data_IF_630059272479
#
_entry.id   IF_630059272479
#
_cell.length_a   1.000
_cell.length_b   1.000
_cell.length_c   1.000
_cell.angle_alpha   90.00
_cell.angle_beta   90.00
_cell.angle_gamma   90.00
#
_symmetry.space_group_name_H-M   'P 1'
#
loop_
_entity.id
_entity.type
_entity.pdbx_description
1 polymer ?
#
# COMPACT_ATOMS: atom_id res chain seq x y z
N UNK A 1 9.82 21.31 -6.70
CA UNK A 1 8.24 20.40 -7.15
C UNK A 1 7.89 20.37 -8.45
N UNK A 2 7.57 18.99 -8.78
CA UNK A 2 7.42 18.70 -10.16
C UNK A 2 5.74 17.83 -9.92
N UNK A 3 5.12 18.71 -10.55
CA UNK A 3 3.51 17.50 -11.17
C UNK A 3 3.87 16.18 -11.64
N UNK A 4 3.84 15.14 -11.29
CA UNK A 4 3.76 13.74 -11.55
C UNK A 4 2.43 12.79 -11.21
N UNK A 5 2.61 11.72 -12.47
CA UNK A 5 1.74 10.41 -11.95
C UNK A 5 1.93 9.62 -10.84
N UNK A 6 1.26 8.92 -10.04
CA UNK A 6 1.69 8.26 -9.51
C UNK A 6 2.52 7.12 -10.09
N UNK A 7 2.18 6.62 -11.07
CA UNK A 7 3.16 5.76 -11.99
C UNK A 7 4.57 6.45 -12.11
N UNK A 8 4.49 7.83 -12.65
CA UNK A 8 5.93 8.30 -13.11
C UNK A 8 6.52 8.56 -11.78
N UNK A 9 6.33 8.77 -10.87
CA UNK A 9 6.94 9.21 -9.64
C UNK A 9 7.28 7.92 -9.07
N UNK A 10 6.48 6.75 -8.73
CA UNK A 10 7.20 5.06 -9.24
C UNK A 10 8.57 4.98 -9.95
N UNK A 11 7.98 5.47 -11.00
CA UNK A 11 9.20 4.93 -12.18
C UNK A 11 10.48 6.10 -11.96
N UNK A 12 10.37 7.77 -11.57
CA UNK A 12 11.77 8.36 -10.87
C UNK A 12 12.22 7.95 -9.81
N UNK A 13 11.43 7.55 -9.16
CA UNK A 13 11.96 6.80 -7.84
C UNK A 13 12.87 5.48 -7.66
N UNK A 14 12.22 4.72 -8.67
CA UNK A 14 13.01 3.15 -9.37
C UNK A 14 14.26 3.68 -9.97
N UNK A 15 14.34 4.69 -10.81
CA UNK A 15 15.69 5.45 -10.99
C UNK A 15 16.56 5.96 -10.54
N UNK A 16 15.91 6.54 -9.56
CA UNK A 16 16.92 7.34 -8.24
C UNK A 16 17.79 6.25 -7.88
N UNK A 17 16.58 5.05 -7.26
CA UNK A 17 17.37 4.03 -6.26
C UNK A 17 18.32 3.19 -7.26
N UNK A 18 18.55 2.99 -8.76
CA UNK A 18 19.26 2.44 -9.81
C UNK A 18 20.36 3.30 -10.11
N UNK A 19 20.31 4.87 -9.98
CA UNK A 19 21.50 5.41 -10.11
C UNK A 19 22.17 5.65 -9.04
N UNK A 20 21.75 5.26 -7.53
CA UNK A 20 22.23 5.75 -6.49
C UNK A 20 22.88 4.08 -5.70
N UNK A 21 22.22 2.79 -6.53
CA UNK A 21 23.34 1.50 -5.47
C UNK A 21 23.28 0.58 -7.16
N UNK A 22 24.53 0.36 -7.16
CA UNK A 22 24.94 -0.66 -8.42
C UNK A 22 24.59 -1.93 -8.00
N UNK A 23 24.28 -2.00 -7.01
CA UNK A 23 23.29 -3.72 -6.56
C UNK A 23 22.23 -3.68 -6.35
N UNK A 24 21.68 -2.69 -7.05
CA UNK A 24 19.95 -2.40 -7.07
C UNK A 24 19.68 -3.43 -8.35
N UNK A 25 18.48 -4.28 -8.55
CA UNK A 25 18.07 -4.72 -9.83
C UNK A 25 17.04 -4.59 -9.81
N UNK A 26 15.96 -4.30 -10.98
CA UNK A 26 14.70 -4.72 -11.35
C UNK A 26 14.70 -6.14 -11.69
N UNK A 27 13.15 -7.11 -11.55
CA UNK A 27 13.22 -8.19 -12.23
C UNK A 27 11.33 -8.30 -12.05
N UNK A 28 11.10 -8.48 -12.82
CA UNK A 28 9.90 -8.90 -13.01
C UNK A 28 9.07 -9.23 -14.62
N UNK A 29 7.92 -9.62 -14.65
CA UNK A 29 7.41 -9.94 -16.04
C UNK A 29 7.13 -8.73 -17.15
N UNK A 30 7.43 -8.82 -18.22
CA UNK A 30 7.56 -7.47 -19.30
C UNK A 30 7.71 -6.55 -18.69
N UNK A 31 8.85 -6.21 -17.62
CA UNK A 31 9.46 -4.43 -16.76
C UNK A 31 10.84 -4.43 -18.09
N UNK A 32 11.26 -4.90 -18.57
CA UNK A 32 11.97 -4.71 -19.39
C UNK A 32 11.85 -3.70 -21.23
N UNK A 33 11.96 -4.20 -22.08
CA UNK A 33 11.97 -3.61 -23.00
C UNK A 33 10.57 -3.05 -23.22
N UNK A 34 9.35 -3.45 -22.75
CA UNK A 34 8.08 -3.00 -23.12
C UNK A 34 7.91 -1.97 -21.68
N UNK A 35 8.70 -2.02 -20.74
CA UNK A 35 8.37 -0.98 -19.21
C UNK A 35 7.20 -1.48 -18.40
N UNK A 36 6.90 -2.73 -18.56
CA UNK A 36 5.54 -3.07 -17.44
C UNK A 36 4.43 -2.48 -18.44
N UNK A 37 3.25 -3.66 -17.91
CA UNK A 37 1.93 -3.10 -18.30
C UNK A 37 1.40 -2.28 -18.20
N UNK A 38 1.62 -1.58 -16.85
CA UNK A 38 1.34 -0.17 -16.54
C UNK A 38 2.28 0.76 -16.92
N UNK A 39 3.69 0.82 -17.42
CA UNK A 39 4.35 1.38 -18.12
C UNK A 39 5.43 2.15 -16.91
N UNK A 40 5.15 1.48 -15.50
CA UNK A 40 5.76 1.86 -14.51
C UNK A 40 7.57 1.69 -14.59
N UNK A 41 8.09 1.06 -15.42
CA UNK A 41 9.37 0.82 -15.91
C UNK A 41 9.93 1.22 -17.41
N UNK A 42 8.93 1.94 -17.81
CA UNK A 42 9.36 2.64 -18.99
C UNK A 42 10.82 3.63 -19.07
N UNK A 43 11.38 3.18 -20.01
CA UNK A 43 12.86 3.57 -20.52
C UNK A 43 14.29 3.52 -19.52
N UNK A 44 13.67 2.63 -18.05
CA UNK A 44 15.20 2.22 -17.45
C UNK A 44 16.40 0.91 -18.05
N UNK A 45 15.41 0.30 -18.49
CA UNK A 45 16.32 -0.52 -19.54
C UNK A 45 17.22 -0.32 -20.44
N UNK A 46 16.97 1.09 -21.11
CA UNK A 46 17.27 1.86 -21.53
C UNK A 46 18.73 2.60 -21.40
N UNK A 47 18.24 2.71 -20.00
CA UNK A 47 19.30 3.95 -18.86
C UNK A 47 20.31 2.88 -18.65
N UNK A 48 19.75 1.80 -17.57
CA UNK A 48 20.75 0.81 -16.63
C UNK A 48 20.90 -0.51 -17.13
N UNK A 49 20.58 -0.59 -18.91
CA UNK A 49 21.18 -1.90 -19.31
C UNK A 49 19.93 -2.90 -18.56
N UNK A 50 20.40 -4.17 -19.53
CA UNK A 50 19.60 -5.16 -19.07
C UNK A 50 20.16 -6.34 -17.76
N UNK A 51 20.72 -6.15 -17.53
CA UNK A 51 21.83 -6.82 -16.74
C UNK A 51 21.02 -5.99 -14.81
N UNK A 52 20.75 -5.17 -15.24
CA UNK A 52 19.86 -3.95 -13.84
C UNK A 52 17.98 -3.77 -14.69
N UNK A 53 17.65 -4.00 -15.38
CA UNK A 53 16.50 -4.57 -15.57
C UNK A 53 16.18 -5.60 -16.79
N UNK A 54 15.77 -6.76 -15.20
CA UNK A 54 15.76 -7.81 -16.30
C UNK A 54 14.46 -8.75 -16.33
N UNK A 55 13.86 -8.80 -17.70
CA UNK A 55 12.42 -10.09 -17.45
C UNK A 55 12.79 -11.17 -17.14
N UNK A 56 11.69 -11.85 -16.80
CA UNK A 56 11.75 -13.11 -15.77
C UNK A 56 11.02 -13.86 -16.66
N UNK A 57 10.97 -15.61 -16.78
CA UNK A 57 9.85 -16.61 -17.08
C UNK A 57 8.77 -16.06 -16.33
N UNK A 58 7.48 -16.43 -16.59
CA UNK A 58 6.40 -16.34 -16.07
C UNK A 58 6.28 -17.14 -14.96
N UNK A 59 6.42 -16.69 -13.87
CA UNK A 59 6.90 -17.84 -12.34
C UNK A 59 7.08 -17.01 -11.38
N UNK A 60 5.70 -16.56 -10.54
CA UNK A 60 6.32 -15.72 -9.46
C UNK A 60 6.75 -16.06 -8.42
N UNK A 61 7.30 -17.54 -8.28
CA UNK A 61 7.54 -18.49 -7.30
C UNK A 61 8.89 -18.38 -7.25
N UNK A 62 9.20 -18.43 -8.63
CA UNK A 62 10.90 -17.90 -9.01
C UNK A 62 11.18 -16.98 -9.19
N UNK A 63 10.52 -15.86 -9.45
CA UNK A 63 10.93 -14.83 -8.81
C UNK A 63 11.20 -14.33 -7.61
N UNK A 64 10.31 -14.88 -6.84
CA UNK A 64 10.92 -14.29 -5.31
C UNK A 64 12.09 -14.99 -5.13
N UNK A 65 12.42 -16.68 -5.36
CA UNK A 65 13.16 -17.44 -5.24
C UNK A 65 14.36 -16.72 -5.57
N UNK A 66 14.39 -16.52 -6.88
CA UNK A 66 15.78 -16.38 -7.24
C UNK A 66 15.64 -14.62 -6.17
N UNK A 67 15.16 -13.90 -6.32
CA UNK A 67 15.32 -12.45 -5.10
C UNK A 67 15.78 -12.67 -4.25
N UNK A 68 15.15 -14.05 -3.47
CA UNK A 68 15.69 -14.46 -2.00
C UNK A 68 17.52 -14.61 -2.02
N UNK A 69 17.78 -15.64 -3.59
CA UNK A 69 19.48 -15.72 -3.95
C UNK A 69 20.14 -14.33 -4.09
N UNK A 70 19.57 -13.76 -5.06
CA UNK A 70 20.36 -12.25 -5.27
C UNK A 70 20.95 -11.38 -4.25
N UNK A 71 19.73 -11.42 -3.30
CA UNK A 71 19.51 -10.86 -2.03
C UNK A 71 21.25 -11.52 -0.86
N UNK A 72 20.66 -13.07 -1.01
CA UNK A 72 22.01 -13.06 0.13
C UNK A 72 23.40 -13.46 -0.64
N UNK A 73 23.40 -13.00 -1.78
CA UNK A 73 24.82 -12.86 -2.26
C UNK A 73 24.79 -11.22 -2.35
N UNK A 74 23.80 -10.19 -1.38
CA UNK A 74 24.42 -9.00 -1.22
C UNK A 74 24.14 -7.59 -2.46
N UNK A 75 23.17 -8.52 -3.22
CA UNK A 75 22.63 -7.77 -4.52
C UNK A 75 20.97 -6.92 -3.42
N UNK A 76 20.40 -5.96 -4.15
CA UNK A 76 19.18 -5.05 -3.42
C UNK A 76 18.05 -5.35 -4.77
N UNK A 77 17.73 -6.54 -4.52
CA UNK A 77 16.70 -6.67 -5.76
C UNK A 77 14.97 -6.13 -5.49
N UNK A 78 14.42 -5.76 -6.33
CA UNK A 78 13.19 -5.00 -6.76
C UNK A 78 12.46 -6.10 -7.80
N UNK A 79 11.52 -6.45 -7.08
CA UNK A 79 10.90 -7.39 -8.01
C UNK A 79 9.56 -6.74 -8.21
N UNK A 80 8.90 -6.87 -9.21
CA UNK A 80 7.41 -6.73 -9.71
C UNK A 80 6.31 -7.99 -10.20
N UNK A 81 5.63 -8.37 -8.98
CA UNK A 81 4.58 -9.52 -9.37
C UNK A 81 3.33 -8.53 -10.35
N UNK A 82 3.55 -8.96 -11.40
CA UNK A 82 2.32 -8.35 -12.91
C UNK A 82 0.96 -7.91 -12.02
N UNK A 83 0.53 -8.33 -11.21
CA UNK A 83 -0.68 -8.43 -10.30
C UNK A 83 -1.00 -8.75 -8.60
N UNK A 84 -1.75 -8.01 -8.05
CA UNK A 84 -2.26 -8.65 -7.14
C UNK A 84 -2.58 -10.59 -7.03
N UNK A 85 -3.47 -10.55 -7.90
CA UNK A 85 -3.75 -12.22 -7.68
C UNK A 85 -2.84 -12.92 -8.17
N UNK A 86 -1.54 -12.81 -8.74
CA UNK A 86 -0.94 -13.64 -8.92
C UNK A 86 0.25 -13.63 -8.24
N UNK A 87 0.16 -12.99 -6.73
CA UNK A 87 1.21 -12.86 -5.65
C UNK A 87 1.05 -14.69 -5.25
N UNK A 88 0.36 -15.18 -5.53
CA UNK A 88 -0.25 -16.35 -4.59
C UNK A 88 0.59 -17.66 -5.14
N UNK A 89 0.94 -18.23 -5.87
CA UNK A 89 2.13 -18.82 -6.39
C UNK A 89 3.77 -18.60 -5.54
N UNK A 90 3.94 -17.47 -5.44
CA UNK A 90 4.93 -16.38 -4.47
C UNK A 90 5.15 -16.56 -2.85
N UNK A 91 3.35 -16.97 -2.61
CA UNK A 91 3.41 -16.65 -1.33
C UNK A 91 4.13 -17.44 -0.22
N UNK A 92 4.25 -18.52 -0.48
CA UNK A 92 5.26 -19.35 0.28
C UNK A 92 6.22 -19.30 0.25
N UNK A 93 7.20 -18.55 -1.05
CA UNK A 93 8.58 -17.84 -0.85
C UNK A 93 8.43 -16.97 0.34
N UNK A 94 7.27 -15.99 -0.07
CA UNK A 94 7.25 -14.52 0.92
C UNK A 94 7.08 -15.12 2.00
N UNK A 95 6.27 -15.71 2.73
CA UNK A 95 5.82 -16.09 4.34
C UNK A 95 6.82 -16.70 4.61
N UNK A 96 7.16 -18.03 4.30
CA UNK A 96 7.59 -19.23 5.06
C UNK A 96 9.04 -18.86 4.80
N UNK A 97 9.51 -18.79 3.58
CA UNK A 97 11.44 -18.25 3.74
C UNK A 97 11.80 -16.45 3.95
N UNK A 98 11.36 -16.13 3.21
CA UNK A 98 11.66 -14.61 2.87
C UNK A 98 11.69 -13.51 4.18
N UNK A 99 10.76 -14.02 4.90
CA UNK A 99 10.18 -13.14 5.99
C UNK A 99 10.29 -13.42 7.77
N UNK A 100 10.75 -15.11 7.20
CA UNK A 100 11.29 -15.45 8.31
C UNK A 100 13.05 -16.06 8.46
N UNK A 101 13.88 -15.42 7.05
CA UNK A 101 15.39 -15.52 7.23
C UNK A 101 16.14 -14.88 8.01
N UNK A 102 16.00 -13.59 8.58
CA UNK A 102 16.65 -12.95 9.61
C UNK A 102 16.24 -13.58 10.76
N UNK A 103 14.96 -13.95 11.08
CA UNK A 103 15.05 -14.26 12.79
C UNK A 103 15.46 -16.14 12.85
N UNK A 104 14.96 -16.86 11.52
CA UNK A 104 15.45 -17.59 11.34
C UNK A 104 17.05 -17.93 11.68
N UNK A 105 18.18 -17.29 11.21
CA UNK A 105 19.81 -17.26 10.94
C UNK A 105 20.03 -16.40 12.42
N UNK A 106 19.06 -16.60 13.49
CA UNK A 106 19.38 -15.09 14.50
C UNK A 106 20.14 -14.08 14.27
N UNK A 107 20.22 -13.59 13.22
CA UNK A 107 20.35 -11.83 12.76
C UNK A 107 21.30 -12.59 12.01
N UNK A 108 21.83 -13.30 11.56
CA UNK A 108 23.05 -13.43 11.00
C UNK A 108 22.85 -13.23 9.09
N UNK A 109 21.77 -12.95 8.65
CA UNK A 109 20.99 -12.73 7.40
C UNK A 109 20.33 -11.74 7.62
N UNK A 110 20.70 -10.94 6.29
CA UNK A 110 19.39 -9.03 6.02
C UNK A 110 19.16 -10.04 4.53
N UNK A 111 18.02 -9.85 4.16
CA UNK A 111 17.87 -10.42 3.16
C UNK A 111 16.80 -9.02 2.19
N UNK A 112 17.52 -8.08 2.10
CA UNK A 112 16.49 -6.86 1.65
C UNK A 112 16.21 -6.83 0.25
N UNK A 113 14.56 -7.49 0.22
CA UNK A 113 13.79 -7.45 -1.14
C UNK A 113 12.75 -6.87 -0.93
N UNK A 114 12.52 -5.88 -2.14
CA UNK A 114 11.61 -5.32 -2.65
C UNK A 114 10.26 -5.92 -3.49
N UNK A 115 9.15 -6.17 -2.90
CA UNK A 115 8.34 -6.68 -3.65
C UNK A 115 6.86 -5.80 -4.33
N UNK A 116 7.00 -5.29 -5.38
CA UNK A 116 6.22 -4.14 -6.17
C UNK A 116 4.81 -4.97 -6.77
N UNK A 117 3.80 -4.68 -6.37
CA UNK A 117 2.06 -5.65 -6.47
C UNK A 117 1.02 -4.46 -6.86
N UNK A 118 0.78 -4.04 -8.34
CA UNK A 118 -0.12 -3.57 -7.96
C UNK A 118 -1.80 -3.98 -7.86
N UNK A 119 -2.39 -3.72 -6.77
CA UNK A 119 -3.56 -3.57 -6.30
C UNK A 119 -4.84 -3.19 -6.47
N UNK A 120 -5.85 -3.76 -6.27
CA UNK A 120 -6.81 -2.84 -5.44
C UNK A 120 -7.44 -3.05 -7.28
N UNK A 121 -8.82 -2.57 -7.16
CA UNK A 121 -10.15 -2.61 -7.99
C UNK A 121 -10.52 -1.19 -8.83
N UNK A 122 -11.59 -1.29 -9.35
CA UNK A 122 -11.91 -0.04 -10.15
C UNK A 122 -12.21 0.08 -11.54
N UNK A 123 -11.33 -0.65 -12.57
CA UNK A 123 -10.42 -0.78 -13.25
C UNK A 123 -11.16 -1.96 -14.18
N UNK A 124 -11.81 -2.27 -14.39
CA UNK A 124 -12.98 -2.97 -15.16
C UNK A 124 -11.93 -4.64 -15.58
N UNK A 125 -11.10 -4.88 -14.86
CA UNK A 125 -10.10 -6.31 -15.15
C UNK A 125 -10.62 -7.60 -15.42
N UNK A 126 -10.42 -8.26 -15.85
CA UNK A 126 -11.18 -9.87 -15.68
C UNK A 126 -10.05 -9.99 -14.05
N UNK A 127 -10.90 -11.22 -13.74
CA UNK A 127 -10.30 -12.23 -12.68
C UNK A 127 -9.13 -12.11 -12.91
N UNK A 128 -8.84 -11.90 -11.09
CA UNK A 128 -7.08 -12.13 -10.69
C UNK A 128 -6.51 -10.55 -10.72
N UNK A 129 -7.29 -9.89 -10.93
CA UNK A 129 -6.57 -8.27 -11.20
C UNK A 129 -7.46 -7.19 -10.77
N UNK A 130 -7.50 -7.42 -9.67
CA UNK A 130 -8.61 -6.78 -8.46
C UNK A 130 -8.39 -6.55 -7.18
N UNK A 131 -7.33 -7.76 -6.72
CA UNK A 131 -7.99 -8.45 -5.11
C UNK A 131 -7.27 -7.52 -4.37
N UNK A 132 -7.34 -7.45 -2.80
CA UNK A 132 -6.64 -6.70 -2.11
C UNK A 132 -5.96 -7.51 -0.69
N UNK A 133 -4.89 -8.36 -0.97
CA UNK A 133 -4.31 -9.14 -0.34
C UNK A 133 -3.50 -8.81 0.44
N UNK A 134 -3.84 -7.83 0.66
CA UNK A 134 -2.99 -7.24 1.97
C UNK A 134 -2.81 -7.46 3.59
N UNK A 135 -3.68 -8.02 3.63
CA UNK A 135 -4.36 -8.85 4.80
C UNK A 135 -3.47 -10.08 5.41
N UNK A 136 -3.23 -10.78 4.56
CA UNK A 136 -2.32 -11.82 4.12
C UNK A 136 -1.08 -11.93 4.50
N UNK A 137 -0.74 -10.94 4.08
CA UNK A 137 1.10 -10.55 4.18
C UNK A 137 1.09 -9.64 5.27
N UNK A 138 0.18 -9.09 5.95
CA UNK A 138 0.42 -8.38 7.11
C UNK A 138 0.19 -9.25 8.74
N UNK A 139 -0.32 -10.08 8.35
CA UNK A 139 -0.13 -11.45 9.16
C UNK A 139 0.97 -11.95 9.56
N UNK A 140 1.41 -12.38 8.44
CA UNK A 140 3.18 -12.34 8.43
C UNK A 140 4.18 -11.74 9.19
N UNK A 141 4.37 -12.25 10.21
CA UNK A 141 5.59 -11.29 10.87
C UNK A 141 7.00 -11.94 10.32
N UNK A 142 7.83 -10.08 9.95
CA UNK A 142 8.82 -10.33 9.45
C UNK A 142 9.22 -9.50 8.01
N UNK A 143 7.39 -9.64 7.66
CA UNK A 143 7.24 -8.17 6.64
C UNK A 143 7.22 -6.92 6.72
N UNK A 144 7.47 -5.89 6.50
CA UNK A 144 6.59 -4.31 5.74
C UNK A 144 5.98 -4.71 5.02
N UNK A 145 5.42 -3.68 4.93
CA UNK A 145 3.68 -3.39 4.02
C UNK A 145 3.61 -2.40 4.06
N UNK A 146 3.45 -1.48 2.90
CA UNK A 146 3.64 0.09 3.06
C UNK A 146 2.42 0.15 0.92
N UNK A 147 1.75 1.15 1.19
CA UNK A 147 1.03 1.50 0.02
C UNK A 147 1.10 2.81 0.10
N UNK A 148 1.73 3.66 -1.32
CA UNK A 148 1.16 5.00 -1.13
C UNK A 148 -0.16 5.66 -1.93
N UNK A 149 -0.73 6.66 -1.02
CA UNK A 149 -2.06 7.06 -1.66
C UNK A 149 -1.69 8.47 -2.47
N UNK A 150 -0.52 8.83 -2.62
CA UNK A 150 -0.02 10.45 -3.58
C UNK A 150 1.45 10.03 -4.40
N UNK A 151 1.63 11.30 -5.24
CA UNK A 151 2.80 10.78 -6.00
C UNK A 151 4.07 10.90 -5.12
N UNK A 152 3.81 11.76 -4.13
CA UNK A 152 5.05 12.37 -3.41
C UNK A 152 5.41 11.04 -2.74
N UNK A 153 4.39 10.53 -1.79
CA UNK A 153 4.70 9.26 -1.36
C UNK A 153 5.13 8.00 -2.31
N UNK A 154 4.61 8.38 -3.25
CA UNK A 154 4.96 6.77 -4.51
C UNK A 154 6.70 7.09 -4.83
N UNK A 155 7.03 8.59 -4.65
CA UNK A 155 8.31 8.52 -5.17
C UNK A 155 9.05 8.07 -4.35
N UNK A 156 9.23 8.59 -2.93
CA UNK A 156 9.93 8.10 -2.01
C UNK A 156 9.90 7.15 -1.15
N UNK A 157 8.79 6.25 -0.91
CA UNK A 157 8.74 5.01 -0.81
C UNK A 157 9.51 3.66 -1.18
N UNK A 158 9.10 3.97 -2.60
CA UNK A 158 10.32 2.89 -3.64
C UNK A 158 11.46 3.20 -3.13
N UNK A 159 11.81 4.39 -2.59
CA UNK A 159 13.51 4.60 -2.69
C UNK A 159 13.85 3.90 -0.70
N UNK A 160 13.04 4.50 0.15
CA UNK A 160 12.91 3.53 1.18
C UNK A 160 12.57 2.49 1.12
N UNK A 161 12.12 1.99 0.96
CA UNK A 161 11.72 0.40 0.68
C UNK A 161 13.17 -0.54 0.48
N UNK A 162 13.76 0.41 -0.77
CA UNK A 162 15.08 -0.66 -1.12
C UNK A 162 16.20 -0.06 0.01
N UNK A 163 16.16 0.95 0.59
CA UNK A 163 16.99 1.30 2.05
C UNK A 163 16.69 0.61 3.36
N UNK A 164 15.67 -0.61 3.36
CA UNK A 164 15.13 -1.14 4.12
C UNK A 164 16.07 -2.65 4.30
N UNK A 165 16.58 -2.41 5.61
CA UNK A 165 17.20 -4.27 5.77
C UNK A 165 16.31 -5.47 5.87
N UNK A 166 14.67 -5.17 5.77
CA UNK A 166 13.47 -5.78 6.35
C UNK A 166 12.92 -6.14 5.14
N UNK A 167 12.19 -8.03 4.64
CA UNK A 167 11.58 -7.56 3.32
C UNK A 167 10.42 -6.57 3.38
N UNK A 168 10.24 -6.20 2.17
CA UNK A 168 9.22 -4.64 1.62
C UNK A 168 8.58 -5.18 0.71
N UNK A 169 6.71 -5.02 0.74
CA UNK A 169 6.19 -4.85 -0.23
C UNK A 169 5.26 -3.81 -0.17
N UNK A 170 5.22 -3.51 -1.42
CA UNK A 170 4.73 -2.48 -1.88
C UNK A 170 3.89 -2.67 -2.98
N UNK A 171 2.46 -2.20 -2.31
CA UNK A 171 0.87 -2.48 -2.89
C UNK A 171 0.88 -1.15 -3.07
N UNK A 172 0.82 -1.34 -4.99
CA UNK A 172 0.58 0.08 -5.47
C UNK A 172 -0.94 0.24 -6.41
N UNK A 173 -1.70 1.09 -5.43
CA UNK A 173 -3.17 1.51 -5.80
C UNK A 173 -3.88 1.57 -7.29
N UNK A 174 -3.61 0.15 -8.71
CA UNK A 174 -3.52 0.80 -9.90
C UNK A 174 -4.49 0.91 -10.41
N UNK A 175 -5.87 1.54 -9.64
CA UNK A 175 -6.57 2.65 -10.33
C UNK A 175 -6.20 3.54 -10.35
N UNK A 176 -5.06 4.39 -9.56
CA UNK A 176 -4.82 5.65 -8.82
C UNK A 176 -3.40 6.26 -9.53
N UNK A 177 -3.04 4.94 -10.68
CA UNK A 177 -1.31 4.98 -11.43
C UNK A 177 -1.81 6.57 -11.99
N UNK A 178 -2.77 7.33 -12.54
CA UNK A 178 -2.45 8.32 -13.26
C UNK A 178 -2.88 9.40 -12.58
N UNK A 179 -3.42 9.61 -11.09
CA UNK A 179 -3.81 10.64 -10.14
C UNK A 179 -2.51 10.96 -10.25
N UNK A 180 -2.63 12.94 -10.23
CA UNK A 180 -1.77 13.41 -10.45
C UNK A 180 -1.13 14.01 -8.92
N UNK A 181 -0.09 14.49 -8.71
CA UNK A 181 0.68 15.12 -7.38
C UNK A 181 1.67 16.05 -7.16
N UNK A 182 2.03 16.90 -6.62
CA UNK A 182 3.34 17.42 -6.40
C UNK A 182 4.18 16.84 -6.04
N UNK A 183 5.50 16.23 -6.27
CA UNK A 183 6.45 15.69 -5.64
C UNK A 183 7.16 16.79 -5.53
N UNK A 184 8.62 16.66 -4.31
CA UNK A 184 9.65 17.16 -4.03
C UNK A 184 10.62 16.25 -3.80
N UNK A 185 11.50 16.03 -4.94
CA UNK A 185 12.06 14.90 -5.13
C UNK A 185 13.99 15.42 -4.78
N UNK A 186 13.89 16.88 -3.99
CA UNK A 186 14.58 17.12 -2.74
C UNK A 186 14.99 17.03 -1.60
N UNK A 187 13.48 16.87 -1.12
CA UNK A 187 12.77 16.46 0.36
C UNK A 187 11.56 15.30 0.57
N UNK A 188 12.02 14.83 1.32
CA UNK A 188 11.01 13.73 1.65
C UNK A 188 9.89 14.60 2.62
N UNK A 189 10.15 15.09 3.36
CA UNK A 189 8.97 15.82 4.21
C UNK A 189 8.33 15.20 5.32
N UNK A 190 7.19 15.07 4.76
CA UNK A 190 5.93 13.88 6.21
C UNK A 190 6.69 12.47 5.23
N UNK A 191 6.82 12.50 4.53
CA UNK A 191 7.64 10.94 3.57
C UNK A 191 9.12 10.46 4.05
N UNK A 192 9.41 11.01 4.68
CA UNK A 192 10.71 10.67 5.32
C UNK A 192 10.81 9.25 6.60
N UNK A 193 9.57 9.06 6.61
CA UNK A 193 9.43 7.78 7.11
C UNK A 193 8.07 7.28 6.58
N UNK A 194 7.85 5.59 5.54
CA UNK A 194 7.13 5.15 5.54
C UNK A 194 6.29 4.83 5.93
N UNK A 195 6.64 4.45 7.27
CA UNK A 195 5.73 3.56 7.97
C UNK A 195 5.03 4.33 9.23
N UNK A 196 5.29 5.58 9.13
CA UNK A 196 3.78 6.80 9.70
C UNK A 196 3.38 7.38 9.14
N UNK A 197 1.95 7.55 9.55
CA UNK A 197 0.67 7.92 9.39
C UNK A 197 0.63 9.20 9.27
N UNK A 198 -0.23 9.93 8.07
CA UNK A 198 -0.83 11.25 8.12
C UNK A 198 -2.12 11.58 8.34
N UNK A 199 -1.99 12.46 9.32
CA UNK A 199 -3.40 13.51 8.99
C UNK A 199 -3.22 14.38 7.90
N UNK A 200 -4.29 14.07 6.84
CA UNK A 200 -4.40 14.54 5.57
C UNK A 200 -5.26 15.88 5.63
N UNK A 201 -6.32 15.76 6.62
CA UNK A 201 -7.18 16.68 6.81
C UNK A 201 -7.61 16.88 8.66
N UNK A 202 -7.55 18.02 9.19
CA UNK A 202 -7.56 18.12 10.79
C UNK A 202 -9.23 18.22 10.57
N UNK A 203 -9.59 17.13 12.07
CA UNK A 203 -11.32 17.30 11.96
C UNK A 203 -11.10 17.11 13.68
N UNK A 204 -12.79 17.34 14.05
CA UNK A 204 -13.17 17.07 15.69
C UNK A 204 -14.42 16.28 15.46
N UNK A 205 -15.22 15.84 14.62
CA UNK A 205 -16.26 15.30 14.93
C UNK A 205 -16.40 13.88 15.21
N UNK A 206 -15.33 13.19 13.72
CA UNK A 206 -15.01 12.02 13.99
C UNK A 206 -13.68 11.53 12.94
N UNK A 207 -12.85 10.43 12.83
CA UNK A 207 -11.76 9.89 12.60
C UNK A 207 -12.02 9.21 11.79
N UNK A 208 -11.88 9.02 10.13
CA UNK A 208 -11.54 8.57 8.94
C UNK A 208 -10.42 7.97 8.65
N UNK A 209 -10.13 6.71 8.88
CA UNK A 209 -8.42 5.93 8.47
C UNK A 209 -8.61 5.04 7.27
N UNK A 210 -7.80 5.40 6.28
CA UNK A 210 -7.52 4.73 5.07
C UNK A 210 -6.10 5.24 4.79
N UNK A 211 -6.25 3.93 3.20
CA UNK A 211 -4.86 3.80 2.89
C UNK A 211 -4.63 3.29 1.19
N UNK A 212 -3.55 3.56 0.32
CA UNK A 212 -4.02 3.58 -0.85
C UNK A 212 -4.96 3.84 -1.06
N UNK A 213 -5.90 3.08 -2.53
CA UNK A 213 -6.74 3.59 -3.34
C UNK A 213 -7.66 4.24 -3.00
N UNK A 214 -8.04 3.90 -1.78
CA UNK A 214 -9.41 4.76 -0.70
C UNK A 214 -9.22 5.59 -0.26
N UNK A 215 -8.03 6.07 -0.12
CA UNK A 215 -7.66 7.63 0.71
C UNK A 215 -8.03 8.97 -0.21
N UNK A 216 -8.14 9.12 -1.46
CA UNK A 216 -8.87 9.87 -2.28
C UNK A 216 -10.51 10.23 -2.00
N UNK A 217 -10.81 8.98 -2.08
CA UNK A 217 -12.02 9.05 -1.36
C UNK A 217 -12.57 8.89 0.30
N UNK A 218 -11.75 8.83 0.77
CA UNK A 218 -11.94 9.74 1.90
C UNK A 218 -11.74 10.90 2.00
N UNK A 219 -10.69 11.28 1.61
CA UNK A 219 -11.00 13.01 1.56
C UNK A 219 -12.17 13.39 0.94
N UNK A 220 -12.84 12.42 -0.09
CA UNK A 220 -13.92 13.38 -0.97
C UNK A 220 -15.17 13.54 0.19
N UNK A 221 -15.12 12.15 0.69
CA UNK A 221 -16.29 12.11 1.84
C UNK A 221 -16.35 13.12 2.81
N UNK A 222 -14.93 13.33 3.42
CA UNK A 222 -14.99 14.61 4.00
C UNK A 222 -15.28 15.98 4.13
N UNK A 223 -14.97 15.87 2.48
CA UNK A 223 -15.30 17.17 1.44
C UNK A 223 -16.58 17.54 1.94
N UNK A 224 -17.46 16.56 1.45
CA UNK A 224 -19.08 15.92 1.45
C UNK A 224 -19.69 16.47 2.84
N UNK A 225 -19.03 15.33 3.71
CA UNK A 225 -19.48 15.68 5.24
C UNK A 225 -19.55 17.25 5.50
N UNK A 226 -18.21 18.05 4.77
CA UNK A 226 -18.07 19.51 5.46
C UNK A 226 -19.67 20.35 5.15
N UNK A 227 -20.24 20.01 3.75
CA UNK A 227 -21.39 20.64 3.42
C UNK A 227 -22.43 20.80 4.61
N UNK A 228 -22.27 19.59 5.38
CA UNK A 228 -23.19 19.25 6.53
C UNK A 228 -22.88 20.23 7.84
N UNK A 229 -21.91 20.87 7.39
CA UNK A 229 -21.61 21.48 8.79
C UNK A 229 -20.84 20.29 9.47
N UNK A 230 -20.28 18.86 9.19
CA UNK A 230 -18.96 18.28 9.72
C UNK A 230 -17.73 18.01 9.39
N UNK A 231 -17.08 18.14 10.50
CA UNK A 231 -15.31 18.45 10.83
C UNK A 231 -15.02 16.68 11.21
N UNK A 232 -14.94 16.34 9.96
CA UNK A 232 -14.18 14.79 9.81
C UNK A 232 -12.60 14.85 9.45
N UNK A 233 -11.94 14.59 10.27
CA UNK A 233 -10.46 14.29 10.10
C UNK A 233 -10.21 12.96 9.24
N UNK A 234 -9.30 13.19 8.65
CA UNK A 234 -8.95 12.17 7.39
C UNK A 234 -7.09 11.45 7.39
N UNK A 235 -7.01 10.49 7.94
CA UNK A 235 -5.64 9.41 8.19
C UNK A 235 -5.49 8.78 7.01
N UNK A 236 -4.58 8.81 6.31
CA UNK A 236 -3.60 8.03 5.29
C UNK A 236 -2.62 7.36 6.14
N UNK A 237 -2.86 5.50 6.47
CA UNK A 237 -2.35 5.21 7.35
C UNK A 237 -0.44 4.43 6.83
N UNK A 238 -0.30 4.53 5.32
CA UNK A 238 0.67 4.40 4.42
C UNK A 238 1.41 3.37 4.96
N UNK A 239 1.26 2.50 6.16
CA UNK A 239 2.14 1.46 5.99
C UNK A 239 0.67 0.51 7.30
N UNK A 240 1.01 -1.10 6.24
CA UNK A 240 -0.39 -1.37 7.07
C UNK A 240 0.47 -2.86 7.79
N UNK A 241 2.08 -2.49 7.59
CA UNK A 241 2.63 -3.91 8.77
C UNK A 241 4.00 -2.98 8.85
N UNK A 242 4.00 -2.52 9.81
CA UNK A 242 3.43 -1.91 10.99
C UNK A 242 2.25 -1.08 10.93
N UNK A 243 1.56 -1.15 11.82
CA UNK A 243 0.28 -0.37 11.54
C UNK A 243 0.93 1.04 12.88
N UNK A 244 0.60 2.27 12.31
CA UNK A 244 1.18 3.48 13.50
C UNK A 244 -0.11 3.91 14.00
N UNK A 245 -0.40 2.54 15.18
CA UNK A 245 -1.75 3.15 16.10
C UNK A 245 -1.28 4.44 16.74
N UNK A 246 -0.11 4.90 17.15
CA UNK A 246 -0.21 5.96 18.12
C UNK A 246 -0.71 7.23 17.21
N UNK A 247 -0.80 7.47 15.94
CA UNK A 247 -1.52 8.71 14.86
C UNK A 247 -2.79 8.31 15.56
N UNK A 248 -3.02 7.18 14.70
CA UNK A 248 -4.60 6.54 15.22
C UNK A 248 -5.28 6.91 16.37
N UNK A 249 -4.75 6.45 17.65
CA UNK A 249 -4.75 6.49 18.93
C UNK A 249 -5.09 8.00 19.22
N UNK A 250 -4.47 8.94 18.80
CA UNK A 250 -4.58 10.18 19.37
C UNK A 250 -5.61 11.40 18.37
N UNK A 251 -5.60 10.70 16.95
CA UNK A 251 -7.30 10.89 16.57
C UNK A 251 -8.26 10.70 17.15
N UNK A 252 -8.35 9.66 17.34
CA UNK A 252 -10.32 9.11 18.09
C UNK A 252 -10.36 9.41 19.37
N UNK A 253 -9.01 10.03 20.00
CA UNK A 253 -9.10 10.47 21.27
C UNK A 253 -9.92 12.30 21.35
N UNK A 254 -9.23 12.82 19.96
CA UNK A 254 -9.85 13.91 20.30
C UNK A 254 -11.08 14.04 19.30
N UNK A 255 -11.86 13.04 18.62
CA UNK A 255 -13.16 13.04 17.72
C UNK A 255 -13.90 12.04 18.20
N UNK A 256 -13.64 11.23 19.65
CA UNK A 256 -14.21 10.09 19.72
C UNK A 256 -15.00 8.68 18.60
N UNK A 257 -14.47 9.15 17.54
CA UNK A 257 -15.48 8.23 17.02
C UNK A 257 -14.44 7.77 15.40
N UNK A 258 -14.45 6.65 15.07
CA UNK A 258 -13.57 6.49 13.80
C UNK A 258 -14.43 5.04 12.82
N UNK A 259 -13.93 5.65 11.87
CA UNK A 259 -14.09 4.78 10.57
C UNK A 259 -13.26 4.28 9.91
N UNK A 260 -12.85 2.81 9.84
CA UNK A 260 -11.94 2.39 9.10
C UNK A 260 -12.36 1.82 7.71
N UNK A 261 -11.86 2.47 6.78
CA UNK A 261 -12.16 2.18 4.87
C UNK A 261 -11.21 1.97 4.19
N UNK A 262 -11.35 0.58 3.55
CA UNK A 262 -10.68 0.08 2.77
C UNK A 262 -10.80 -0.79 1.91
N UNK A 263 -10.61 -1.44 0.52
CA UNK A 263 -11.14 -2.29 -0.55
C UNK A 263 -11.31 -3.64 -0.12
N UNK A 264 -9.95 -4.32 0.74
CA UNK A 264 -10.55 -5.47 0.91
C UNK A 264 -11.64 -5.46 1.66
N UNK A 265 -12.17 -7.37 1.14
CA UNK A 265 -13.57 -7.53 2.36
C UNK A 265 -13.19 -7.27 3.63
N UNK A 266 -14.44 -6.77 4.73
CA UNK A 266 -13.86 -6.35 5.84
C UNK A 266 -13.99 -7.54 6.72
N UNK A 267 -14.68 -8.88 6.65
CA UNK A 267 -14.39 -9.86 7.25
C UNK A 267 -12.81 -10.67 7.50
N UNK A 268 -12.23 -10.78 8.22
CA UNK A 268 -10.66 -11.04 8.61
C UNK A 268 -9.53 -10.03 7.84
N UNK A 269 -10.27 -8.67 6.76
CA UNK A 269 -9.52 -7.70 6.53
C UNK A 269 -8.66 -6.90 8.12
N UNK A 270 -7.81 -5.93 7.46
CA UNK A 270 -7.38 -4.80 8.57
C UNK A 270 -8.55 -3.96 9.34
N UNK A 271 -8.57 -3.60 9.17
CA UNK A 271 -10.04 -2.83 9.55
C UNK A 271 -10.41 -3.64 11.00
N UNK A 272 -10.00 -5.09 10.82
CA UNK A 272 -10.62 -5.68 12.22
C UNK A 272 -9.51 -5.60 13.62
N UNK A 273 -8.09 -5.39 13.00
CA UNK A 273 -7.19 -5.45 14.03
C UNK A 273 -6.92 -3.83 14.31
N UNK A 274 -7.42 -2.73 13.71
CA UNK A 274 -7.83 -1.77 14.02
C UNK A 274 -8.62 -1.41 14.57
N UNK A 275 -10.06 -1.58 14.65
CA UNK A 275 -10.78 -2.04 15.78
C UNK A 275 -10.21 -2.11 16.53
N UNK A 276 -9.83 -3.60 16.99
CA UNK A 276 -10.01 -4.67 18.11
C UNK A 276 -8.63 -3.26 18.66
N UNK A 277 -7.43 -2.92 18.23
CA UNK A 277 -6.50 -2.42 19.10
C UNK A 277 -7.06 -0.85 19.67
N UNK A 278 -7.78 -0.45 18.81
CA UNK A 278 -8.47 0.97 19.07
C UNK A 278 -8.87 0.83 20.14
N UNK A 279 -10.01 0.14 20.33
CA UNK A 279 -10.99 -0.22 21.49
C UNK A 279 -10.01 -0.95 22.75
N UNK A 280 -9.11 -1.59 22.62
CA UNK A 280 -7.89 -1.56 23.70
C UNK A 280 -7.47 -0.07 24.09
N UNK A 281 -6.56 0.49 23.51
CA UNK A 281 -5.98 1.72 23.44
C UNK A 281 -6.96 2.97 23.96
N UNK A 282 -8.11 3.21 23.71
CA UNK A 282 -8.66 4.27 23.61
C UNK A 282 -10.39 3.89 23.76
N UNK A 283 -10.90 3.15 24.43
CA UNK A 283 -11.89 2.42 24.95
C UNK A 283 -12.66 3.83 25.50
N UNK A 284 -12.70 4.31 26.48
CA UNK A 284 -13.03 5.42 27.40
C UNK A 284 -13.26 6.33 26.66
N UNK A 285 -12.24 7.11 25.13
CA UNK A 285 -12.64 8.14 24.40
C UNK A 285 -13.54 7.92 23.50
N UNK A 286 -14.09 6.51 22.90
CA UNK A 286 -14.46 5.82 22.12
C UNK A 286 -16.55 6.50 22.46
N UNK A 287 -16.98 7.00 21.45
CA UNK A 287 -18.73 7.37 21.74
C UNK A 287 -19.15 6.41 20.73
N UNK A 288 -18.85 5.87 19.95
CA UNK A 288 -19.53 4.81 19.01
C UNK A 288 -18.53 3.53 18.69
N UNK A 289 -19.16 2.67 18.35
CA UNK A 289 -18.07 1.43 17.76
C UNK A 289 -17.40 2.36 16.89
N UNK A 290 -16.26 1.06 16.75
CA UNK A 290 -15.33 1.18 15.37
C UNK A 290 -16.36 0.89 13.88
N UNK A 291 -16.74 1.70 13.12
CA UNK A 291 -17.27 1.43 11.78
C UNK A 291 -16.09 0.48 10.63
N UNK A 292 -16.78 -0.07 10.30
CA UNK A 292 -15.58 -0.76 8.87
C UNK A 292 -16.62 -0.57 8.18
N UNK A 293 -15.64 -0.11 6.95
CA UNK A 293 -16.54 0.22 5.72
C UNK A 293 -15.23 -0.43 4.50
N UNK A 294 -15.33 -1.47 3.93
CA UNK A 294 -14.68 -1.93 2.97
C UNK A 294 -15.44 -3.17 2.29
N UNK A 295 -14.63 -4.00 1.33
CA UNK A 295 -15.53 -4.99 0.35
C UNK A 295 -16.22 -5.90 1.31
N UNK A 296 -17.34 -6.48 0.08
CA UNK A 296 -18.06 -7.95 0.92
C UNK A 296 -17.49 -8.83 0.75
N UNK A 297 -17.94 -9.63 1.75
CA UNK A 297 -17.41 -10.83 1.98
C UNK A 297 -18.00 -11.78 1.11
N UNK A 298 -17.37 -12.09 -0.17
CA UNK A 298 -17.62 -12.72 -1.66
C UNK A 298 -16.38 -12.57 -2.59
N UNK A 299 -16.26 -13.29 -3.57
CA UNK A 299 -14.93 -13.03 -4.68
C UNK A 299 -15.52 -11.73 -5.15
N UNK A 300 -14.60 -10.89 -5.90
CA UNK A 300 -14.43 -9.67 -6.43
C UNK A 300 -15.13 -9.99 -7.33
N UNK A 301 -16.45 -9.14 -7.77
CA UNK A 301 -17.01 -9.18 -9.03
C UNK A 301 -16.59 -8.80 -10.28
N UNK A 302 -17.15 -9.42 -11.16
CA UNK A 302 -17.20 -9.16 -12.55
C UNK A 302 -16.80 -7.66 -12.80
N UNK A 303 -16.34 -6.86 -13.59
CA UNK A 303 -16.01 -5.49 -13.90
C UNK A 303 -17.88 -4.73 -13.70
N UNK A 304 -18.81 -5.34 -14.44
CA UNK A 304 -19.74 -5.09 -15.03
C UNK A 304 -20.64 -4.08 -13.60
N UNK A 305 -20.42 -4.90 -12.20
CA UNK A 305 -20.85 -4.60 -11.39
C UNK A 305 -20.00 -4.30 -10.17
N UNK A 306 -18.79 -3.54 -10.41
CA UNK A 306 -17.29 -3.60 -9.88
C UNK A 306 -17.83 -2.45 -8.77
N UNK A 307 -18.23 -1.36 -9.74
CA UNK A 307 -18.79 -0.52 -8.89
C UNK A 307 -19.46 -0.40 -7.43
N UNK A 308 -20.46 -1.36 -7.17
CA UNK A 308 -21.59 -1.64 -6.13
C UNK A 308 -20.65 -2.23 -5.03
N UNK A 309 -19.82 -2.84 -5.46
CA UNK A 309 -18.65 -3.78 -4.66
C UNK A 309 -17.62 -2.66 -3.79
N UNK A 310 -17.48 -2.00 -4.72
CA UNK A 310 -16.11 -1.26 -4.25
C UNK A 310 -16.66 0.09 -3.19
N UNK A 311 -15.69 0.43 -2.04
CA UNK A 311 -16.44 1.53 -1.19
C UNK A 311 -16.40 2.65 -1.98
N UNK A 312 -17.34 3.59 -1.77
CA UNK A 312 -17.59 4.79 -2.64
C UNK A 312 -18.00 5.91 -1.27
N UNK A 313 -18.23 6.91 -1.57
CA UNK A 313 -18.69 8.10 -0.68
C UNK A 313 -19.65 8.09 0.06
N UNK A 314 -20.65 7.45 -0.88
CA UNK A 314 -21.86 7.32 -0.17
C UNK A 314 -21.74 6.54 1.38
N UNK A 315 -21.39 5.19 0.95
CA UNK A 315 -20.98 4.36 2.08
C UNK A 315 -19.67 4.78 3.07
N UNK A 316 -19.27 5.60 2.86
CA UNK A 316 -18.30 6.41 3.69
C UNK A 316 -18.97 7.38 4.65
N UNK A 317 -20.34 8.01 3.82
CA UNK A 317 -20.81 8.95 4.68
C UNK A 317 -22.11 8.38 5.53
N UNK A 318 -22.67 7.65 5.13
CA UNK A 318 -23.30 6.16 5.93
C UNK A 318 -22.75 5.80 7.75
N UNK A 319 -21.62 5.26 6.76
CA UNK A 319 -21.20 4.92 7.93
C UNK A 319 -20.44 5.72 9.30
N UNK A 320 -19.94 7.15 8.79
CA UNK A 320 -20.66 8.57 9.52
C UNK A 320 -21.08 8.83 10.17
N UNK A 321 -22.51 9.06 9.17
CA UNK A 321 -24.01 8.65 9.89
C UNK A 321 -24.09 7.95 11.03
N UNK A 322 -24.06 6.79 10.82
CA UNK A 322 -23.99 6.14 11.83
C UNK A 322 -23.14 6.03 13.18
N UNK A 323 -21.98 6.23 13.03
CA UNK A 323 -21.13 6.51 13.73
C UNK A 323 -21.94 8.24 14.59
N UNK A 324 -22.28 8.80 14.16
CA UNK A 324 -22.67 10.25 15.18
C UNK A 324 -23.99 9.86 15.74
N UNK A 325 -25.28 9.24 15.37
CA UNK A 325 -26.06 8.66 16.23
C UNK A 325 -26.04 7.58 17.61
N UNK A 326 -24.95 7.24 17.27
CA UNK A 326 -24.82 6.30 18.74
C UNK A 326 -24.84 6.92 20.06
#
# INVERSE_FOLDING_TARGET
>A
MTTMTIAKAINEGLRATLASNPKSLLMGEDIGPLGGVYRVTDGLIGEFGPDRVVDTPLAESGIIGTAIGLALRGYSPVCEIQFDGFVFPGFNQITTQLAKMHARSNGNLTVPVVIRIPYGGGIGSVEHHSESPEALFAHTAGLRIITPSNAHDAYWMIQQAVECLDPVIIFEPKRRYWLKGDVDVENPGPSADPFKAHVLREGTDATIVAYGPLVPVALAAANAAEEDGRSVEVIDLRSISPLDFDTVTASVQKTGRLIVAHEAPTFGGIGGEIAARISERAFHSLEAPVIRVGGFHMPYPVAKVEEDYLPDIDRILEALDRALSY
#
